data_IF_255733862050
#
_entry.id   IF_255733862050
#
_cell.length_a   1.000
_cell.length_b   1.000
_cell.length_c   1.000
_cell.angle_alpha   90.00
_cell.angle_beta   90.00
_cell.angle_gamma   90.00
#
_symmetry.space_group_name_H-M   'P 1'
#
loop_
_entity.id
_entity.type
_entity.pdbx_description
1 polymer ?
#
# COMPACT_ATOMS: atom_id res chain seq x y z
N UNK A 1 0.24 -27.95 -4.69
CA UNK A 1 0.30 -28.05 -3.34
C UNK A 1 0.46 -29.07 -2.92
N UNK A 2 1.51 -30.19 -2.37
CA UNK A 2 0.97 -31.02 -1.70
C UNK A 2 0.68 -31.18 0.03
N UNK A 3 0.51 -29.89 0.28
CA UNK A 3 -0.95 -29.51 1.50
C UNK A 3 -2.28 -29.62 1.24
N UNK A 4 -2.44 -29.83 -0.04
CA UNK A 4 -3.87 -29.68 -0.35
C UNK A 4 -4.10 -30.82 -1.48
N UNK A 5 -3.42 -31.01 -2.60
CA UNK A 5 -4.03 -31.91 -3.17
C UNK A 5 -3.04 -33.34 -2.47
N UNK A 6 -4.01 -34.24 -2.34
CA UNK A 6 -4.12 -35.49 -1.43
C UNK A 6 -4.53 -36.78 -2.67
N UNK A 7 -4.63 -36.36 -3.80
CA UNK A 7 -5.21 -37.39 -5.08
C UNK A 7 -3.81 -38.33 -4.84
N UNK A 8 -4.14 -39.75 -5.42
CA UNK A 8 -3.73 -41.02 -5.37
C UNK A 8 -3.48 -41.27 -6.75
N UNK A 9 -4.14 -40.82 -8.00
CA UNK A 9 -4.11 -40.66 -9.40
C UNK A 9 -3.19 -40.23 -10.17
N UNK A 10 -3.60 -39.92 -11.54
CA UNK A 10 -2.96 -39.46 -12.66
C UNK A 10 -2.84 -37.82 -12.09
N UNK A 11 -3.07 -37.34 -11.37
CA UNK A 11 -3.52 -36.23 -10.79
C UNK A 11 -2.68 -35.65 -9.73
N UNK A 12 -1.90 -36.52 -9.06
CA UNK A 12 -1.53 -36.48 -7.65
C UNK A 12 -0.42 -36.95 -7.63
N UNK A 13 0.25 -36.86 -5.99
CA UNK A 13 1.73 -37.46 -5.82
C UNK A 13 2.49 -36.39 -6.68
N UNK A 14 3.11 -37.33 -7.51
CA UNK A 14 4.50 -37.44 -8.47
C UNK A 14 4.13 -35.67 -8.97
N UNK A 15 5.71 -34.39 -9.24
CA UNK A 15 5.58 -33.30 -9.36
C UNK A 15 4.58 -33.09 -10.63
N UNK A 16 5.10 -34.23 -11.45
CA UNK A 16 4.52 -34.28 -12.81
C UNK A 16 2.90 -34.24 -12.93
N UNK A 17 2.61 -35.15 -12.09
CA UNK A 17 1.28 -35.48 -11.51
C UNK A 17 0.14 -34.24 -11.05
N UNK A 18 1.34 -34.15 -10.23
CA UNK A 18 0.16 -32.59 -9.78
C UNK A 18 0.61 -31.15 -10.58
N UNK A 19 1.21 -31.86 -11.88
CA UNK A 19 1.14 -30.31 -12.40
C UNK A 19 0.30 -30.88 -14.31
N UNK A 20 0.09 -31.64 -14.08
CA UNK A 20 -0.81 -32.57 -15.22
C UNK A 20 -2.05 -31.56 -15.48
N UNK A 21 -2.59 -31.19 -14.72
CA UNK A 21 -4.34 -30.43 -14.88
C UNK A 21 -4.03 -29.27 -15.72
N UNK A 22 -2.81 -28.30 -14.27
CA UNK A 22 -2.39 -27.26 -15.03
C UNK A 22 -2.07 -27.45 -16.49
N UNK A 23 -1.08 -28.04 -16.85
CA UNK A 23 -0.31 -28.30 -18.28
C UNK A 23 -1.28 -28.20 -19.09
N UNK A 24 -2.59 -29.49 -19.33
CA UNK A 24 -3.73 -29.97 -20.19
C UNK A 24 -4.16 -28.37 -19.95
N UNK A 25 -4.78 -27.49 -19.30
CA UNK A 25 -5.39 -26.13 -19.37
C UNK A 25 -4.69 -25.58 -20.53
N UNK A 26 -3.07 -25.21 -20.33
CA UNK A 26 -2.49 -23.74 -20.70
C UNK A 26 -2.38 -24.56 -22.48
N UNK A 27 -2.48 -26.17 -22.51
CA UNK A 27 -2.48 -26.37 -23.78
C UNK A 27 -3.01 -26.36 -25.07
N UNK A 28 -4.79 -26.58 -23.37
CA UNK A 28 -5.49 -25.84 -24.65
C UNK A 28 -5.81 -24.66 -24.86
N UNK A 29 -5.34 -23.77 -24.14
CA UNK A 29 -6.01 -22.26 -23.88
C UNK A 29 -5.05 -21.84 -25.64
N UNK A 30 -3.74 -22.62 -25.04
CA UNK A 30 -2.42 -22.35 -26.39
C UNK A 30 -3.65 -22.47 -28.05
N UNK A 31 -3.68 -24.14 -27.89
CA UNK A 31 -4.79 -24.33 -29.00
C UNK A 31 -5.76 -23.43 -29.49
N UNK A 32 -6.22 -22.58 -28.46
CA UNK A 32 -7.73 -22.34 -28.71
C UNK A 32 -7.18 -20.48 -29.40
N UNK A 33 -6.07 -19.83 -28.83
CA UNK A 33 -5.55 -18.53 -29.00
C UNK A 33 -4.57 -18.69 -30.04
N UNK A 34 -4.06 -19.57 -30.42
CA UNK A 34 -2.86 -19.81 -31.41
C UNK A 34 -1.21 -19.30 -31.08
N UNK A 35 -0.59 -19.49 -31.82
CA UNK A 35 0.97 -19.73 -31.47
C UNK A 35 1.57 -18.35 -30.93
N UNK A 36 0.33 -17.06 -31.21
CA UNK A 36 1.06 -15.69 -31.16
C UNK A 36 0.33 -14.86 -29.98
N UNK A 37 -0.50 -15.69 -29.41
CA UNK A 37 -1.12 -14.81 -28.32
C UNK A 37 -0.30 -14.99 -27.06
N UNK A 38 0.05 -14.05 -26.10
CA UNK A 38 0.77 -14.27 -25.14
C UNK A 38 -0.15 -14.52 -24.03
N UNK A 39 0.24 -15.75 -23.43
CA UNK A 39 -0.16 -16.41 -22.18
C UNK A 39 0.96 -15.92 -21.36
N UNK A 40 0.34 -14.95 -19.85
CA UNK A 40 1.08 -14.84 -19.41
C UNK A 40 0.65 -16.65 -17.74
N UNK A 41 0.89 -16.78 -17.16
CA UNK A 41 0.82 -17.64 -15.64
C UNK A 41 1.61 -16.90 -14.54
N UNK A 42 0.54 -17.15 -13.78
CA UNK A 42 0.08 -16.13 -12.57
C UNK A 42 0.69 -17.73 -11.52
N UNK A 43 1.94 -17.83 -10.05
CA UNK A 43 2.08 -18.65 -9.93
C UNK A 43 2.05 -18.43 -8.72
N UNK A 44 2.45 -19.05 -7.87
CA UNK A 44 2.90 -18.85 -6.05
C UNK A 44 3.95 -19.58 -6.15
N UNK A 45 5.26 -18.78 -5.88
CA UNK A 45 6.48 -19.53 -6.39
C UNK A 45 7.08 -20.32 -5.39
N UNK A 46 6.84 -19.87 -3.57
CA UNK A 46 6.94 -20.69 -2.27
C UNK A 46 6.16 -19.90 -1.83
N UNK A 47 5.48 -21.30 -1.37
CA UNK A 47 4.38 -21.58 -0.07
C UNK A 47 4.21 -21.10 1.16
N UNK A 48 5.96 -21.00 1.21
CA UNK A 48 6.22 -19.79 2.60
C UNK A 48 5.70 -21.02 4.11
N UNK A 49 5.27 -22.56 3.94
CA UNK A 49 4.66 -23.38 4.38
C UNK A 49 5.42 -24.68 5.01
N UNK A 50 5.60 -25.00 5.96
CA UNK A 50 6.30 -26.58 6.37
C UNK A 50 5.41 -27.46 5.42
N UNK A 51 5.90 -28.17 4.30
CA UNK A 51 5.23 -29.62 3.94
C UNK A 51 4.63 -28.89 2.40
N UNK A 52 4.84 -27.44 2.34
CA UNK A 52 4.22 -26.76 1.00
C UNK A 52 5.31 -26.78 -0.28
N UNK A 53 4.93 -26.43 -1.26
CA UNK A 53 6.31 -26.40 -2.27
C UNK A 53 7.68 -25.04 -2.22
N UNK A 54 8.58 -25.49 -2.41
CA UNK A 54 9.46 -24.83 -2.06
C UNK A 54 9.47 -24.10 -3.74
N UNK A 55 10.37 -22.64 -3.41
CA UNK A 55 10.76 -22.57 -4.89
C UNK A 55 11.67 -23.37 -5.80
N UNK A 56 12.29 -24.73 -4.95
CA UNK A 56 12.81 -25.34 -6.07
C UNK A 56 11.73 -26.37 -6.76
N UNK A 57 10.63 -26.79 -5.90
CA UNK A 57 10.02 -27.33 -6.38
C UNK A 57 9.19 -26.84 -7.37
N UNK A 58 8.41 -25.56 -6.81
CA UNK A 58 8.36 -24.89 -8.34
C UNK A 58 8.89 -24.90 -9.46
N UNK A 59 10.25 -24.56 -9.54
CA UNK A 59 11.23 -24.57 -10.45
C UNK A 59 10.98 -26.13 -11.33
N UNK A 60 11.32 -27.45 -10.31
CA UNK A 60 10.76 -28.45 -11.62
C UNK A 60 9.20 -28.30 -12.04
N UNK A 61 8.65 -27.96 -11.07
CA UNK A 61 7.51 -27.34 -11.55
C UNK A 61 7.15 -26.80 -13.06
N UNK A 62 7.76 -26.30 -13.16
CA UNK A 62 7.65 -25.25 -14.35
C UNK A 62 7.89 -26.13 -15.67
N UNK A 63 9.28 -27.22 -14.82
CA UNK A 63 9.33 -27.66 -16.71
C UNK A 63 8.62 -28.18 -17.19
N UNK A 64 7.45 -29.02 -16.59
CA UNK A 64 6.46 -29.37 -17.05
C UNK A 64 6.09 -29.32 -18.19
N UNK A 65 5.50 -27.24 -17.53
CA UNK A 65 4.63 -26.44 -18.40
C UNK A 65 4.78 -25.49 -19.14
N UNK A 66 6.34 -24.89 -19.07
CA UNK A 66 6.78 -23.84 -19.57
C UNK A 66 6.78 -23.43 -20.66
N UNK A 67 6.66 -24.73 -21.65
CA UNK A 67 7.04 -24.34 -23.19
C UNK A 67 6.13 -23.79 -23.75
N UNK A 68 4.51 -24.09 -23.30
CA UNK A 68 3.51 -22.91 -23.36
C UNK A 68 3.36 -21.70 -23.02
N UNK A 69 4.13 -21.17 -22.11
CA UNK A 69 3.84 -19.96 -21.32
C UNK A 69 4.72 -18.68 -21.94
N UNK A 70 4.55 -17.48 -22.05
CA UNK A 70 4.99 -16.52 -22.35
C UNK A 70 5.52 -15.60 -21.55
N UNK A 71 5.03 -15.69 -20.09
CA UNK A 71 5.33 -14.39 -19.16
C UNK A 71 5.18 -15.65 -17.91
N UNK A 72 5.89 -15.34 -16.87
CA UNK A 72 5.95 -15.65 -15.53
C UNK A 72 5.25 -14.43 -14.42
N UNK A 73 4.40 -14.75 -13.87
CA UNK A 73 3.74 -13.61 -12.91
C UNK A 73 4.04 -14.04 -11.42
N UNK A 74 5.20 -14.00 -10.81
CA UNK A 74 5.93 -14.84 -9.92
C UNK A 74 5.06 -14.16 -8.52
N UNK A 75 4.28 -14.71 -7.71
CA UNK A 75 3.68 -14.38 -6.32
C UNK A 75 4.43 -15.63 -5.62
N UNK A 76 3.76 -15.58 -4.21
CA UNK A 76 4.36 -16.17 -2.90
C UNK A 76 2.96 -16.96 -2.31
N UNK A 77 3.08 -17.85 -1.41
CA UNK A 77 2.10 -18.08 -0.39
C UNK A 77 1.11 -18.47 -0.37
N UNK A 78 0.80 -19.01 0.49
CA UNK A 78 -1.10 -19.67 0.84
C UNK A 78 -1.69 -19.06 1.12
N UNK A 79 -2.98 -19.37 1.24
CA UNK A 79 -3.78 -19.06 2.39
C UNK A 79 -3.31 -19.21 4.09
N UNK A 80 -2.70 -20.32 4.69
CA UNK A 80 -2.26 -20.73 5.47
C UNK A 80 -1.05 -19.51 5.46
N UNK A 81 -0.16 -19.26 4.67
CA UNK A 81 0.98 -18.28 5.03
C UNK A 81 0.48 -16.81 4.14
N UNK A 82 -0.41 -16.21 4.62
CA UNK A 82 -1.11 -15.04 3.81
C UNK A 82 -0.21 -13.93 4.35
N UNK A 83 0.05 -13.88 5.48
CA UNK A 83 1.16 -12.77 5.63
C UNK A 83 2.27 -12.44 4.14
N UNK A 84 2.98 -13.58 3.64
CA UNK A 84 3.51 -13.66 2.75
C UNK A 84 2.78 -13.20 1.41
N UNK A 85 1.43 -13.05 0.88
CA UNK A 85 1.19 -13.42 0.08
C UNK A 85 0.53 -11.85 -0.36
N UNK A 86 -0.04 -11.04 1.18
CA UNK A 86 -0.31 -9.57 1.00
C UNK A 86 0.36 -9.31 2.48
N UNK A 87 1.65 -8.57 1.86
CA UNK A 87 2.87 -7.95 2.73
C UNK A 87 2.20 -6.77 3.52
N UNK A 88 2.84 -7.24 4.81
CA UNK A 88 2.55 -6.28 6.19
C UNK A 88 3.51 -4.94 6.31
N UNK A 89 2.93 -4.20 6.61
CA UNK A 89 4.15 -2.73 6.88
C UNK A 89 5.47 -2.95 7.42
N UNK A 90 5.60 -4.07 7.99
CA UNK A 90 6.93 -4.19 8.38
C UNK A 90 7.61 -5.33 7.39
N UNK A 91 7.41 -5.89 6.56
CA UNK A 91 7.98 -6.38 5.11
C UNK A 91 9.17 -4.85 4.40
N UNK A 92 9.87 -5.44 4.37
CA UNK A 92 10.85 -4.84 3.04
C UNK A 92 10.65 -4.69 2.04
N UNK A 93 10.40 -3.31 1.40
CA UNK A 93 9.97 -3.30 0.12
C UNK A 93 10.71 -4.18 -0.83
N UNK A 94 10.06 -4.95 -1.89
CA UNK A 94 10.79 -6.06 -2.99
C UNK A 94 10.96 -7.40 -2.49
N UNK A 95 10.90 -7.72 -1.19
CA UNK A 95 11.52 -8.96 -0.96
C UNK A 95 11.69 -9.96 -1.40
N UNK A 96 10.74 -10.16 -2.27
CA UNK A 96 10.78 -11.04 -2.71
C UNK A 96 11.04 -11.38 -4.66
N UNK A 97 11.78 -10.16 -4.87
CA UNK A 97 12.67 -10.31 -6.21
C UNK A 97 12.91 -11.59 -5.95
N UNK A 98 13.73 -12.16 -5.61
CA UNK A 98 14.74 -13.02 -5.84
C UNK A 98 13.94 -14.75 -6.39
N UNK A 99 12.44 -14.52 -6.35
CA UNK A 99 11.86 -15.82 -6.69
C UNK A 99 11.67 -15.47 -8.27
N UNK A 100 11.19 -14.05 -8.68
CA UNK A 100 10.86 -14.05 -10.00
C UNK A 100 12.25 -14.05 -10.90
N UNK A 101 13.89 -14.25 -10.41
CA UNK A 101 14.65 -14.33 -10.33
C UNK A 101 15.42 -15.55 -10.86
N UNK A 102 15.15 -16.31 -9.95
CA UNK A 102 15.37 -17.38 -10.19
C UNK A 102 14.47 -18.15 -11.25
N UNK A 103 13.49 -18.13 -11.36
CA UNK A 103 12.63 -18.45 -12.68
C UNK A 103 12.79 -17.91 -14.06
N UNK A 104 13.22 -16.34 -14.25
CA UNK A 104 14.03 -16.14 -15.08
C UNK A 104 15.55 -16.12 -15.42
N UNK A 105 16.10 -16.68 -14.57
CA UNK A 105 17.41 -17.08 -15.19
C UNK A 105 17.35 -18.89 -15.24
N UNK A 106 16.60 -19.58 -14.93
CA UNK A 106 16.07 -20.99 -15.26
C UNK A 106 15.75 -21.02 -16.52
N UNK A 107 14.49 -20.09 -17.17
CA UNK A 107 13.57 -20.30 -18.18
C UNK A 107 13.75 -19.29 -18.84
N UNK A 108 14.87 -18.33 -19.07
CA UNK A 108 14.95 -17.54 -20.06
C UNK A 108 13.82 -16.80 -20.60
N UNK A 109 12.69 -16.62 -19.68
CA UNK A 109 11.15 -16.12 -19.91
C UNK A 109 10.92 -14.81 -19.49
N UNK A 110 10.04 -13.59 -19.75
CA UNK A 110 10.13 -12.44 -19.05
C UNK A 110 9.23 -12.95 -17.70
N UNK A 111 9.32 -12.29 -16.43
CA UNK A 111 9.11 -12.39 -14.91
C UNK A 111 8.50 -11.00 -14.26
N UNK A 112 7.64 -10.99 -13.94
CA UNK A 112 7.06 -9.98 -13.06
C UNK A 112 7.36 -10.50 -11.33
N UNK A 113 7.92 -8.89 -11.25
CA UNK A 113 8.23 -9.13 -9.55
C UNK A 113 6.71 -8.28 -8.69
N UNK A 114 6.67 -8.45 -7.83
CA UNK A 114 5.81 -8.01 -7.31
C UNK A 114 5.92 -8.30 -5.76
N UNK A 115 5.31 -7.75 -5.15
CA UNK A 115 5.16 -7.83 -3.68
C UNK A 115 5.91 -6.51 -2.99
N UNK A 116 5.29 -5.87 -2.05
CA UNK A 116 4.99 -4.36 -1.30
C UNK A 116 6.24 -3.38 -2.19
N UNK A 117 5.51 -3.42 -3.66
CA UNK A 117 6.62 -2.51 -4.31
C UNK A 117 5.83 -1.08 -4.53
N UNK A 118 6.56 -0.18 -3.57
CA UNK A 118 5.75 1.06 -3.57
C UNK A 118 6.35 2.71 -4.18
N UNK A 119 7.80 1.92 -4.14
CA UNK A 119 8.64 3.23 -3.85
C UNK A 119 9.49 3.10 -5.84
N UNK A 120 9.72 4.07 -6.79
CA UNK A 120 10.06 3.78 -7.58
C UNK A 120 11.54 3.22 -7.68
N UNK A 121 12.70 4.06 -6.76
CA UNK A 121 13.58 3.22 -6.52
C UNK A 121 14.05 1.84 -6.52
N UNK A 122 12.97 1.28 -5.95
CA UNK A 122 12.82 -0.28 -5.38
C UNK A 122 12.53 -1.00 -6.76
N UNK A 123 11.50 -0.25 -7.22
CA UNK A 123 10.74 -1.05 -8.60
C UNK A 123 11.87 -0.73 -9.93
N UNK A 124 13.17 0.78 -10.04
CA UNK A 124 13.84 0.55 -10.93
C UNK A 124 15.03 -0.74 -10.30
N UNK A 125 15.42 -0.42 -9.28
CA UNK A 125 16.68 -1.50 -8.83
C UNK A 125 16.34 -2.94 -9.08
N UNK A 126 15.40 -3.36 -9.06
CA UNK A 126 14.63 -4.65 -9.42
C UNK A 126 14.65 -5.07 -10.92
N UNK A 127 14.72 -3.92 -11.70
CA UNK A 127 15.20 -4.14 -13.12
C UNK A 127 16.12 -3.86 -13.53
N UNK A 128 17.50 -3.08 -12.69
CA UNK A 128 18.17 -3.09 -13.07
C UNK A 128 19.09 -4.11 -12.43
N UNK A 129 19.01 -4.58 -11.55
CA UNK A 129 19.43 -5.99 -10.85
C UNK A 129 19.11 -7.00 -12.19
N UNK A 130 18.17 -7.05 -12.81
CA UNK A 130 18.03 -7.93 -14.02
C UNK A 130 17.24 -9.09 -12.90
N UNK A 131 16.47 -8.84 -11.51
CA UNK A 131 16.02 -9.80 -11.26
C UNK A 131 14.53 -10.36 -11.65
N UNK A 132 13.67 -9.15 -12.12
CA UNK A 132 12.90 -9.28 -13.53
C UNK A 132 12.92 -8.14 -14.19
N UNK A 133 11.62 -8.31 -15.88
CA UNK A 133 11.52 -7.73 -16.64
C UNK A 133 10.55 -6.64 -16.95
N UNK A 134 9.07 -7.24 -15.46
CA UNK A 134 7.96 -6.21 -15.29
C UNK A 134 8.51 -6.13 -13.68
N UNK A 135 7.33 -5.23 -13.56
CA UNK A 135 7.30 -4.58 -12.16
C UNK A 135 5.49 -5.05 -11.78
N UNK A 136 5.13 -5.56 -11.48
CA UNK A 136 3.38 -6.18 -10.82
C UNK A 136 2.70 -5.00 -9.75
N UNK A 137 2.30 -4.36 -9.96
CA UNK A 137 1.79 -3.49 -8.21
C UNK A 137 0.10 -3.72 -8.43
N UNK A 138 -0.54 -4.00 -7.18
CA UNK A 138 -1.64 -3.81 -6.83
C UNK A 138 -2.21 -2.71 -5.64
N UNK A 139 -1.66 -2.79 -3.92
CA UNK A 139 -2.28 -2.02 -3.13
C UNK A 139 -1.21 -0.96 -3.60
N UNK A 140 -0.04 -0.54 -4.16
CA UNK A 140 0.55 0.85 -4.49
C UNK A 140 -0.67 1.75 -5.35
N UNK A 141 -1.30 0.76 -6.44
CA UNK A 141 -1.66 1.70 -7.37
C UNK A 141 -3.57 1.75 -6.84
N UNK A 142 -3.62 1.18 -6.02
CA UNK A 142 -4.95 1.36 -4.84
C UNK A 142 -5.00 2.84 -3.86
N UNK A 143 -3.70 2.55 -3.40
CA UNK A 143 -3.04 4.30 -3.17
C UNK A 143 -3.01 5.25 -4.16
N UNK A 144 -2.34 5.01 -4.88
CA UNK A 144 -1.96 5.72 -5.68
C UNK A 144 -2.27 5.80 -7.23
N UNK A 145 -3.48 5.79 -7.96
CA UNK A 145 -3.34 5.40 -9.33
C UNK A 145 -2.81 5.84 -10.34
N UNK A 146 -2.38 6.89 -10.44
CA UNK A 146 -1.24 8.16 -11.22
C UNK A 146 0.06 7.63 -11.03
N UNK A 147 0.15 6.39 -10.23
CA UNK A 147 1.48 6.14 -9.66
C UNK A 147 2.51 6.14 -10.89
N UNK A 148 1.97 5.54 -11.68
CA UNK A 148 3.14 5.45 -13.05
C UNK A 148 3.32 6.77 -14.07
N UNK A 149 2.20 7.36 -13.87
CA UNK A 149 2.15 9.03 -14.73
C UNK A 149 2.88 9.90 -13.89
N UNK A 150 2.80 9.46 -12.62
CA UNK A 150 4.00 11.08 -11.75
C UNK A 150 5.20 10.57 -11.60
N UNK A 151 5.70 9.29 -11.59
CA UNK A 151 7.45 8.70 -11.89
C UNK A 151 7.69 8.91 -13.43
N UNK A 152 6.99 8.90 -14.44
CA UNK A 152 7.47 9.15 -15.51
C UNK A 152 6.99 10.65 -15.58
N UNK A 153 6.79 11.70 -15.01
CA UNK A 153 6.82 13.27 -15.60
C UNK A 153 7.99 13.58 -14.35
N UNK A 154 8.83 12.58 -13.17
CA UNK A 154 9.46 13.50 -12.32
C UNK A 154 8.84 13.98 -10.88
N UNK A 155 7.71 13.45 -10.88
CA UNK A 155 7.10 14.30 -9.67
C UNK A 155 6.38 12.42 -8.73
N UNK A 156 7.77 12.36 -8.16
CA UNK A 156 7.77 11.07 -7.17
C UNK A 156 7.13 11.90 -5.96
N UNK A 157 7.89 12.71 -5.58
CA UNK A 157 8.08 13.65 -4.50
C UNK A 157 6.59 13.63 -4.03
N UNK A 158 5.40 13.60 -5.52
CA UNK A 158 3.87 14.00 -4.99
C UNK A 158 3.09 12.61 -4.96
N UNK A 159 4.01 11.64 -4.32
CA UNK A 159 2.94 10.39 -4.56
C UNK A 159 2.12 9.61 -3.06
N UNK A 160 1.84 9.15 -2.83
CA UNK A 160 0.47 8.84 -2.18
C UNK A 160 1.11 7.03 -2.22
N UNK A 161 1.95 7.20 -0.71
CA UNK A 161 2.58 5.50 -0.94
C UNK A 161 1.67 4.88 -0.42
N UNK A 162 1.41 3.97 -0.44
CA UNK A 162 0.72 2.35 0.59
C UNK A 162 1.61 2.56 1.32
N UNK A 163 0.76 2.57 2.48
CA UNK A 163 1.68 2.21 4.19
C UNK A 163 1.66 0.86 4.56
N UNK A 164 0.99 -0.02 3.28
CA UNK A 164 0.90 -1.66 3.54
C UNK A 164 0.16 -2.41 5.24
N UNK A 165 -0.81 -1.00 5.72
CA UNK A 165 -1.32 -1.12 6.57
C UNK A 165 -2.96 -2.50 6.72
N UNK A 166 -3.13 -3.14 5.09
CA UNK A 166 -3.92 -4.23 5.10
C UNK A 166 -5.74 -4.17 5.31
N UNK A 167 -5.59 -2.44 5.91
CA UNK A 167 -6.94 -2.27 6.67
C UNK A 167 -8.13 -2.35 5.69
N UNK A 168 -8.03 -1.45 4.37
CA UNK A 168 -9.28 -0.49 3.91
C UNK A 168 -9.69 -1.93 2.97
N UNK A 169 -7.74 -2.49 2.26
CA UNK A 169 -8.08 -3.16 0.90
C UNK A 169 -8.58 -4.63 1.40
N UNK A 170 -7.02 -5.58 1.68
CA UNK A 170 -7.32 -7.18 2.23
C UNK A 170 -8.12 -7.31 2.67
N UNK A 171 -8.49 -6.67 4.15
CA UNK A 171 -8.70 -6.78 5.83
C UNK A 171 -10.42 -6.54 4.99
N UNK A 172 -11.48 -5.61 4.24
CA UNK A 172 -12.56 -5.55 4.00
C UNK A 172 -12.50 -6.64 3.20
N UNK A 173 -11.68 -6.86 2.12
CA UNK A 173 -12.15 -7.66 0.98
C UNK A 173 -12.31 -9.56 1.70
N UNK A 174 -10.77 -9.64 2.23
CA UNK A 174 -10.65 -11.30 2.88
C UNK A 174 -11.45 -11.13 3.71
N UNK A 175 -11.09 -10.24 5.11
CA UNK A 175 -11.50 -10.63 6.61
C UNK A 175 -13.29 -10.87 6.85
N UNK A 176 -14.07 -9.15 6.04
CA UNK A 176 -15.38 -9.19 6.02
C UNK A 176 -15.98 -9.44 4.58
N UNK A 177 -15.73 -9.52 3.81
CA UNK A 177 -16.24 -9.80 2.13
C UNK A 177 -17.11 -8.45 2.03
N UNK A 178 -16.46 -7.49 2.27
CA UNK A 178 -16.63 -5.76 1.81
C UNK A 178 -16.01 -5.44 0.69
N UNK A 179 -16.90 -4.09 -0.11
CA UNK A 179 -15.99 -3.60 -1.27
C UNK A 179 -14.70 -2.96 -0.41
N UNK A 180 -13.74 -2.86 -1.32
CA UNK A 180 -12.14 -2.39 -1.21
C UNK A 180 -12.41 -1.01 -0.71
N UNK A 181 -11.32 -0.19 0.53
CA UNK A 181 -11.10 0.75 0.71
C UNK A 181 -9.81 1.33 0.94
N UNK A 182 -9.18 2.43 0.92
CA UNK A 182 -8.05 2.63 1.23
C UNK A 182 -7.31 3.65 2.45
N UNK A 183 -6.87 3.21 3.28
CA UNK A 183 -6.52 4.36 4.34
C UNK A 183 -6.11 5.90 4.09
N UNK A 184 -5.41 5.66 2.97
CA UNK A 184 -4.55 6.90 2.94
C UNK A 184 -5.10 7.47 1.56
N UNK A 185 -6.07 6.79 0.88
CA UNK A 185 -6.75 7.17 -0.49
C UNK A 185 -8.59 6.88 -0.43
N UNK A 186 -9.13 8.51 -0.04
CA UNK A 186 -10.29 8.31 0.47
C UNK A 186 -11.29 7.66 -1.07
N UNK A 187 -10.60 8.50 -2.34
CA UNK A 187 -11.56 8.27 -3.74
C UNK A 187 -11.48 6.66 -4.00
N UNK A 188 -11.13 6.11 -3.04
CA UNK A 188 -11.34 4.36 -3.88
C UNK A 188 -12.74 4.04 -4.10
N UNK A 189 -13.07 3.56 -4.99
CA UNK A 189 -14.29 3.35 -5.82
C UNK A 189 -15.35 4.37 -4.99
N UNK A 190 -15.26 5.65 -4.50
CA UNK A 190 -16.06 6.69 -4.73
C UNK A 190 -16.08 7.80 -5.98
N UNK A 191 -15.04 7.12 -6.62
CA UNK A 191 -15.40 8.05 -8.04
C UNK A 191 -15.83 9.25 -7.96
N UNK A 192 -17.21 9.57 -8.43
CA UNK A 192 -17.74 10.86 -8.64
C UNK A 192 -18.13 11.76 -7.25
N UNK A 193 -17.68 11.37 -6.68
CA UNK A 193 -18.30 11.99 -5.04
C UNK A 193 -16.66 12.79 -4.61
N UNK A 194 -15.62 12.42 -5.10
CA UNK A 194 -14.26 12.96 -4.92
C UNK A 194 -14.19 13.70 -6.26
N UNK A 195 -14.87 13.76 -7.22
CA UNK A 195 -14.60 14.84 -8.08
C UNK A 195 -14.12 16.24 -7.51
N UNK A 196 -13.60 17.04 -7.30
CA UNK A 196 -13.26 18.26 -6.84
C UNK A 196 -13.91 19.37 -7.52
N UNK A 197 -15.37 19.28 -7.39
CA UNK A 197 -16.03 20.73 -8.09
C UNK A 197 -15.71 21.99 -7.19
N UNK A 198 -15.05 22.49 -8.21
CA UNK A 198 -14.86 23.97 -7.96
C UNK A 198 -16.08 24.75 -7.33
N UNK A 199 -15.45 25.51 -6.15
CA UNK A 199 -16.67 26.49 -5.04
C UNK A 199 -16.60 27.75 -5.95
N UNK A 200 -17.30 28.73 -6.56
CA UNK A 200 -17.93 29.16 -7.02
C UNK A 200 -18.36 30.96 -6.27
N UNK A 201 -17.83 30.80 -5.22
CA UNK A 201 -17.79 31.85 -4.22
C UNK A 201 -16.93 31.81 -3.40
N UNK A 202 -16.66 33.48 -2.69
CA UNK A 202 -15.91 33.32 -1.67
C UNK A 202 -15.81 32.40 -0.59
N UNK A 203 -15.06 31.44 -0.08
CA UNK A 203 -15.20 30.68 1.14
C UNK A 203 -13.97 30.50 1.88
N UNK A 204 -14.36 31.18 2.99
CA UNK A 204 -12.92 30.74 4.30
C UNK A 204 -13.43 29.49 4.76
N UNK A 205 -12.35 28.53 5.08
CA UNK A 205 -12.45 27.73 5.94
C UNK A 205 -11.12 27.61 6.69
N UNK A 206 -12.39 27.51 8.14
CA UNK A 206 -10.49 27.31 9.01
C UNK A 206 -10.75 25.67 9.25
N UNK A 207 -9.72 25.52 9.70
CA UNK A 207 -9.53 23.66 10.11
C UNK A 207 -8.85 23.74 11.14
N UNK A 208 -8.70 23.00 12.40
CA UNK A 208 -8.31 22.95 13.71
C UNK A 208 -7.45 22.03 13.89
N UNK A 209 -6.46 21.83 13.95
CA UNK A 209 -5.77 20.24 14.48
C UNK A 209 -5.30 20.31 12.85
N UNK A 210 -3.47 20.14 12.63
CA UNK A 210 -2.75 19.80 11.70
C UNK A 210 -2.36 18.56 11.69
N UNK A 211 -2.95 17.29 12.30
CA UNK A 211 -3.16 15.85 12.43
C UNK A 211 -3.48 15.52 10.56
N UNK A 212 -3.22 13.80 10.11
CA UNK A 212 -3.82 13.35 8.86
C UNK A 212 -4.92 13.96 8.70
N UNK A 213 -6.19 13.97 8.99
CA UNK A 213 -7.70 14.66 9.12
C UNK A 213 -7.76 15.68 8.45
N UNK A 214 -6.62 16.67 10.06
CA UNK A 214 -6.89 18.43 9.03
C UNK A 214 -6.25 18.97 8.15
N UNK A 215 -5.05 17.90 7.47
CA UNK A 215 -4.40 18.41 6.55
C UNK A 215 -5.31 17.73 5.07
N UNK A 216 -5.72 16.53 5.18
CA UNK A 216 -6.74 16.42 4.23
C UNK A 216 -8.09 17.02 3.82
N UNK A 217 -8.54 17.14 5.20
CA UNK A 217 -9.63 18.29 4.92
C UNK A 217 -9.40 19.70 4.34
N UNK A 218 -8.16 20.54 4.95
CA UNK A 218 -7.25 21.76 4.00
C UNK A 218 -6.89 21.81 3.07
N UNK A 219 -6.03 21.01 2.81
CA UNK A 219 -5.86 20.55 1.12
C UNK A 219 -7.13 20.55 -0.17
N UNK A 220 -8.11 19.52 0.50
CA UNK A 220 -9.86 19.44 -0.39
C UNK A 220 -10.34 20.95 -0.54
N UNK A 221 -10.03 21.64 0.66
CA UNK A 221 -10.94 23.24 0.64
C UNK A 221 -9.90 23.71 0.02
N UNK A 222 -8.60 24.12 0.19
CA UNK A 222 -7.69 25.07 -0.98
C UNK A 222 -8.15 24.48 -2.25
N UNK A 223 -8.50 22.46 -2.74
CA UNK A 223 -7.78 22.67 -3.65
C UNK A 223 -9.57 22.51 -4.83
N UNK A 224 -10.35 23.11 -3.88
CA UNK A 224 -11.72 23.46 -4.49
C UNK A 224 -11.95 24.53 -4.36
N UNK A 225 -10.82 25.54 -4.67
CA UNK A 225 -10.78 27.10 -4.34
C UNK A 225 -11.62 27.81 -3.29
N UNK A 226 -11.53 27.23 -1.49
CA UNK A 226 -11.63 27.92 -0.74
C UNK A 226 -9.99 28.47 -0.32
N UNK A 227 -10.52 29.83 0.38
CA UNK A 227 -9.36 30.23 1.40
C UNK A 227 -9.12 29.47 2.35
N UNK A 228 -7.97 28.50 2.53
CA UNK A 228 -8.08 28.20 3.79
C UNK A 228 -7.18 28.34 4.97
N UNK A 229 -7.06 28.26 6.31
CA UNK A 229 -6.39 28.50 7.42
C UNK A 229 -6.32 27.23 8.42
N UNK A 230 -4.96 26.90 8.56
CA UNK A 230 -5.31 25.19 9.04
C UNK A 230 -4.13 25.49 10.64
N UNK A 231 -4.83 26.00 11.60
CA UNK A 231 -4.49 25.87 12.94
C UNK A 231 -3.92 24.71 13.48
N UNK A 232 -2.31 24.93 14.05
CA UNK A 232 -2.33 23.89 14.80
C UNK A 232 -1.84 24.17 15.92
N UNK A 233 -1.90 23.35 17.34
CA UNK A 233 -1.12 24.36 18.47
C UNK A 233 0.12 23.72 18.61
N UNK A 234 0.58 22.41 18.04
CA UNK A 234 1.88 22.12 18.17
C UNK A 234 3.13 22.90 17.08
N UNK A 235 3.87 22.85 17.39
CA UNK A 235 5.28 23.32 16.60
C UNK A 235 4.77 22.29 15.31
N UNK A 236 4.54 20.60 15.00
CA UNK A 236 4.74 20.29 13.90
C UNK A 236 3.61 19.75 13.69
N UNK A 237 3.33 19.69 12.27
CA UNK A 237 2.34 19.27 11.74
C UNK A 237 2.28 17.18 11.75
N UNK A 238 1.32 16.82 10.62
CA UNK A 238 1.23 15.20 10.98
C UNK A 238 0.24 14.87 12.07
N UNK A 239 0.35 15.37 13.45
CA UNK A 239 -0.44 14.48 14.37
C UNK A 239 0.14 13.45 14.99
N UNK A 240 -0.14 12.32 15.38
CA UNK A 240 -0.46 11.32 16.12
C UNK A 240 0.50 10.62 15.14
N UNK A 241 0.02 10.47 14.07
CA UNK A 241 0.86 9.32 12.93
C UNK A 241 2.13 9.62 12.99
N UNK A 242 2.76 11.06 12.81
CA UNK A 242 3.87 11.16 12.91
C UNK A 242 4.55 10.74 14.01
N UNK A 243 3.76 10.97 14.80
CA UNK A 243 4.67 10.62 16.43
C UNK A 243 4.67 8.69 16.40
N UNK A 244 3.92 8.06 16.19
CA UNK A 244 3.66 6.92 15.82
C UNK A 244 4.98 6.54 15.28
N UNK A 245 4.92 6.96 14.14
CA UNK A 245 5.81 6.90 13.16
C UNK A 245 7.62 6.25 13.14
N UNK A 246 7.99 7.35 14.29
CA UNK A 246 8.89 6.91 15.38
C UNK A 246 9.27 6.02 15.51
N UNK A 247 8.52 4.43 15.63
CA UNK A 247 8.71 3.49 16.39
C UNK A 247 8.60 3.03 15.04
N UNK A 248 10.27 2.36 15.16
CA UNK A 248 11.00 1.56 13.92
C UNK A 248 10.12 0.69 13.01
N UNK A 249 9.17 -0.35 13.52
CA UNK A 249 8.40 -1.24 13.38
C UNK A 249 7.37 -0.40 12.73
N UNK A 250 7.11 0.93 12.76
CA UNK A 250 6.05 1.94 12.60
C UNK A 250 6.46 2.79 11.57
N UNK A 251 7.83 2.85 10.95
CA UNK A 251 8.44 3.99 10.32
C UNK A 251 7.73 4.47 8.60
N UNK A 252 7.25 3.56 8.19
CA UNK A 252 6.26 3.75 7.04
C UNK A 252 4.84 4.49 7.00
N UNK A 253 4.61 4.63 8.04
CA UNK A 253 3.19 5.65 8.47
C UNK A 253 3.67 6.78 8.45
N UNK A 254 4.72 7.55 8.57
CA UNK A 254 5.90 8.54 8.11
C UNK A 254 4.98 9.24 6.43
N UNK A 255 5.26 8.02 5.30
CA UNK A 255 4.75 8.58 4.54
C UNK A 255 3.18 8.96 3.93
N UNK A 256 2.30 8.97 4.48
CA UNK A 256 1.30 9.50 4.50
C UNK A 256 1.11 10.88 5.12
N UNK A 257 1.43 11.38 6.15
CA UNK A 257 1.33 12.76 6.72
C UNK A 257 2.54 13.57 5.57
N UNK A 258 3.33 12.94 5.55
CA UNK A 258 4.43 13.59 4.64
C UNK A 258 3.79 13.95 3.38
N UNK A 259 3.38 12.93 2.76
CA UNK A 259 2.50 13.10 1.41
C UNK A 259 1.46 14.57 1.65
N UNK A 260 1.04 14.72 2.76
CA UNK A 260 -0.32 15.76 3.14
C UNK A 260 0.30 17.15 3.59
N UNK A 261 1.42 16.97 4.21
CA UNK A 261 2.69 18.36 4.69
C UNK A 261 3.08 18.98 2.82
N UNK A 262 3.57 18.06 2.54
CA UNK A 262 4.23 18.27 1.23
C UNK A 262 2.84 18.90 0.22
N UNK A 263 1.75 18.38 -0.13
CA UNK A 263 0.21 18.46 -0.76
C UNK A 263 -0.09 19.83 -0.19
N UNK A 264 0.09 20.37 0.99
CA UNK A 264 -0.08 21.72 1.81
C UNK A 264 0.48 22.37 1.61
N UNK A 265 1.65 22.64 1.18
CA UNK A 265 2.42 23.47 0.92
C UNK A 265 2.37 23.65 -0.75
N UNK A 266 2.19 23.24 -1.35
CA UNK A 266 1.92 23.77 -3.12
C UNK A 266 0.60 24.20 -3.45
N UNK A 267 -0.13 24.99 -2.05
CA UNK A 267 -1.22 25.00 -2.00
C UNK A 267 -1.19 26.85 -1.91
N UNK A 268 -1.45 27.74 -3.01
CA UNK A 268 -1.05 29.01 -2.96
C UNK A 268 -2.46 29.59 -1.75
N UNK A 269 -3.67 28.80 -1.88
CA UNK A 269 -4.85 30.00 -1.10
C UNK A 269 -4.91 28.53 0.16
N UNK A 270 -3.82 27.89 0.96
CA UNK A 270 -4.02 27.17 2.04
C UNK A 270 -2.41 27.66 3.11
N UNK A 271 -3.32 28.57 3.88
CA UNK A 271 -2.03 29.08 5.39
C UNK A 271 -2.05 28.53 6.48
N UNK A 272 -1.11 27.90 6.70
CA UNK A 272 -0.70 27.46 7.64
C UNK A 272 -0.41 27.72 8.87
N UNK A 273 -1.11 27.88 9.99
CA UNK A 273 -0.28 28.63 11.26
C UNK A 273 0.22 27.15 13.02
N UNK A 274 1.34 27.26 12.59
CA UNK A 274 1.78 26.49 13.76
C UNK A 274 1.79 27.35 15.20
N UNK A 275 1.89 26.36 16.15
CA UNK A 275 2.03 27.53 17.47
C UNK A 275 0.91 27.77 17.63
N UNK A 276 -0.28 27.82 16.97
CA UNK A 276 -1.74 28.64 17.38
C UNK A 276 -2.91 28.01 17.87
N UNK A 277 -3.45 27.52 18.67
CA UNK A 277 -4.45 26.99 18.94
C UNK A 277 -5.92 27.50 18.62
N UNK A 278 -6.60 26.64 18.08
CA UNK A 278 -7.99 26.71 17.56
C UNK A 278 -8.88 27.58 18.50
N UNK A 279 -8.71 28.55 19.63
CA UNK A 279 -9.39 28.71 20.11
C UNK A 279 -10.40 29.93 19.56
N UNK A 280 -11.90 30.43 19.94
CA UNK A 280 -12.89 31.17 19.49
C UNK A 280 -12.52 32.15 18.70
N UNK A 281 -11.50 32.83 19.65
CA UNK A 281 -10.97 34.23 19.49
C UNK A 281 -9.88 34.26 17.79
N UNK A 282 -9.14 33.51 17.95
CA UNK A 282 -7.99 32.87 16.73
C UNK A 282 -8.89 32.35 15.34
N UNK A 283 -10.23 31.56 15.54
CA UNK A 283 -11.17 31.47 14.76
C UNK A 283 -11.84 32.61 13.77
N UNK A 284 -12.04 32.96 14.90
CA UNK A 284 -13.30 34.72 14.32
C UNK A 284 -12.11 35.48 13.53
N UNK A 285 -10.61 35.76 13.65
CA UNK A 285 -10.11 36.64 13.03
C UNK A 285 -9.69 36.06 10.95
N UNK A 286 -10.68 34.92 11.58
CA UNK A 286 -10.55 34.56 9.33
C UNK A 286 -11.76 34.84 8.82
N UNK A 287 -12.60 35.20 9.54
CA UNK A 287 -14.06 35.70 9.10
C UNK A 287 -14.69 34.21 8.12
N UNK A 288 -14.65 33.06 8.72
CA UNK A 288 -15.32 31.60 8.32
C UNK A 288 -16.63 31.72 7.42
N UNK A 289 -16.36 30.98 6.85
CA UNK A 289 -17.91 30.33 6.55
C UNK A 289 -17.85 28.90 6.67
N UNK A 290 -17.24 28.18 6.83
CA UNK A 290 -16.89 26.62 7.74
C UNK A 290 -15.58 26.88 8.52
N UNK A 291 -16.01 25.82 9.69
CA UNK A 291 -15.05 25.22 10.81
C UNK A 291 -15.24 23.94 10.61
N UNK A 292 -14.05 23.70 10.42
CA UNK A 292 -13.65 21.94 10.55
C UNK A 292 -12.77 21.23 12.15
N UNK A 293 -13.29 21.23 12.97
CA UNK A 293 -12.66 20.64 14.07
C UNK A 293 -11.97 19.14 13.57
N UNK A 294 -10.33 19.28 13.84
CA UNK A 294 -9.67 17.69 13.90
C UNK A 294 -9.04 17.82 14.60
N UNK A 295 -9.39 17.91 15.90
CA UNK A 295 -8.28 18.06 17.25
C UNK A 295 -7.72 16.54 17.22
N UNK A 296 -8.43 15.56 16.77
CA UNK A 296 -7.47 14.46 17.44
C UNK A 296 -8.61 13.87 18.44
N UNK A 297 -7.15 13.03 18.98
CA UNK A 297 -7.42 11.91 20.57
C UNK A 297 -6.26 11.43 21.06
N UNK A 298 -6.73 11.78 22.33
CA UNK A 298 -5.39 11.80 22.97
C UNK A 298 -5.33 9.99 23.93
N UNK A 299 -4.63 9.86 24.22
CA UNK A 299 -4.21 8.27 24.93
C UNK A 299 -5.06 8.35 25.69
N UNK A 300 -5.94 6.94 26.08
CA UNK A 300 -6.59 6.60 27.26
C UNK A 300 -5.40 5.54 27.89
N UNK A 301 -4.97 6.35 29.10
CA UNK A 301 -4.15 5.40 30.17
C UNK A 301 -4.98 4.67 31.00
N UNK A 302 -4.20 2.98 30.48
CA UNK A 302 -5.24 2.19 31.59
C UNK A 302 -5.06 2.36 33.14
N UNK A 303 -6.04 2.14 33.96
CA UNK A 303 -6.05 2.48 35.27
C UNK A 303 -4.83 1.41 36.18
N UNK A 304 -3.93 1.56 35.44
CA UNK A 304 -2.59 0.89 36.07
C UNK A 304 -2.10 1.78 37.97
N UNK A 305 -1.98 1.15 38.83
CA UNK A 305 -1.51 1.98 39.82
C UNK A 305 -0.42 2.31 39.54
N UNK A 306 0.43 3.70 39.67
CA UNK A 306 1.36 4.58 39.25
C UNK A 306 1.72 4.72 37.97
N UNK A 307 0.92 4.07 37.21
CA UNK A 307 1.56 4.96 35.89
C UNK A 307 1.36 6.06 35.45
N UNK A 308 0.19 6.84 36.18
CA UNK A 308 0.27 8.28 35.73
C UNK A 308 1.94 8.80 36.67
N UNK A 309 1.91 8.55 37.78
CA UNK A 309 3.22 8.90 37.67
C UNK A 309 4.58 8.95 37.22
N UNK A 310 4.30 7.97 36.58
CA UNK A 310 5.83 7.27 35.88
C UNK A 310 5.84 8.31 34.07
N UNK A 311 4.73 8.04 33.65
CA UNK A 311 4.65 8.90 31.93
C UNK A 311 5.36 9.49 31.95
N UNK A 312 6.11 9.95 31.41
CA UNK A 312 7.17 11.68 31.02
C UNK A 312 7.99 11.93 32.19
N UNK A 313 8.04 11.00 33.10
CA UNK A 313 9.39 11.56 34.03
C UNK A 313 10.95 10.86 33.44
N UNK A 314 11.45 11.71 33.15
CA UNK A 314 13.04 11.15 33.20
C UNK A 314 13.77 10.36 33.90
N UNK A 315 13.86 8.91 32.66
CA UNK A 315 14.86 7.95 33.57
C UNK A 315 13.42 6.65 33.96
N UNK A 316 12.14 7.13 33.37
CA UNK A 316 11.20 5.99 33.44
C UNK A 316 11.52 5.16 32.43
N UNK A 317 10.90 3.63 32.61
CA UNK A 317 11.25 2.95 31.63
C UNK A 317 9.56 3.09 30.93
N UNK A 318 8.59 3.83 31.45
CA UNK A 318 7.11 3.99 30.80
C UNK A 318 7.29 5.35 29.77
N UNK A 319 6.95 4.75 28.59
CA UNK A 319 6.86 5.89 27.56
C UNK A 319 5.32 5.90 27.40
#
# INVERSE_FOLDING_TARGET
SPLTNKRTDEFGGSVENRTRFCRMVIEEVRKQVGPFFPIMLRLSADELMEGGNTLEDTLEYLEYIQDEVDIFDVSCGLNGSIQYQIDANYMKDGWRSYMPKAVREKFGKPCISMGNIRNPKVAEQILADGDADLIGMGRGLIAEPAWVNKVATGRECDLRKCISCNIGCAGNRIGFNRPIRCTVNPAVLEGDVYKNQKVNKNCNVVVIGGGTAGLEAACTAAEVGCNTFLLEKGETLGGLASVISKIPAKKRLADFPNYLIQRAEQLENLYIFTNTEGTPENIRKFHPNLIVSSTGSAPLLPPIKGLHDRIDKEGSKVA
#
